data_IF_012830903750
#
_entry.id   IF_012830903750
#
_cell.length_a   1.000
_cell.length_b   1.000
_cell.length_c   1.000
_cell.angle_alpha   90.00
_cell.angle_beta   90.00
_cell.angle_gamma   90.00
#
_symmetry.space_group_name_H-M   'P 1'
#
loop_
_entity.id
_entity.type
_entity.pdbx_description
1 polymer ?
#
# COMPACT_ATOMS: atom_id res chain seq x y z
N UNK A 1 -9.35 21.02 54.18
CA UNK A 1 -8.09 21.16 53.13
C UNK A 1 -8.85 21.13 51.66
N UNK A 2 -8.01 21.88 50.19
CA UNK A 2 -8.87 21.21 49.30
C UNK A 2 -7.90 19.90 48.62
N UNK A 3 -8.60 19.01 47.95
CA UNK A 3 -7.87 17.50 47.66
C UNK A 3 -7.36 18.68 46.12
N UNK A 4 -6.33 18.23 45.79
CA UNK A 4 -5.07 18.14 44.73
C UNK A 4 -5.67 16.92 43.99
N UNK A 5 -6.32 17.26 42.61
CA UNK A 5 -6.25 16.07 41.79
C UNK A 5 -4.86 15.92 41.47
N UNK A 6 -4.31 14.24 41.65
CA UNK A 6 -3.15 13.41 41.07
C UNK A 6 -3.21 13.53 39.49
N UNK A 7 -2.21 13.77 38.87
CA UNK A 7 -2.23 14.20 37.04
C UNK A 7 -2.16 12.74 36.84
N UNK A 8 -2.41 12.30 35.68
CA UNK A 8 -3.09 10.69 34.91
C UNK A 8 -1.87 10.51 34.60
N UNK A 9 -1.47 9.31 34.86
CA UNK A 9 -0.28 8.62 34.41
C UNK A 9 -0.62 8.06 33.29
N UNK A 10 0.25 8.94 32.03
CA UNK A 10 0.45 7.90 31.03
C UNK A 10 1.37 6.73 30.90
N UNK A 11 0.46 5.88 31.17
CA UNK A 11 1.37 4.34 31.01
C UNK A 11 2.31 3.74 29.37
N UNK A 12 3.00 4.36 29.67
CA UNK A 12 4.25 3.54 28.64
C UNK A 12 4.67 2.41 28.38
N UNK A 13 3.47 1.27 28.24
CA UNK A 13 4.26 0.33 28.72
C UNK A 13 5.23 -0.17 26.84
N UNK A 14 6.28 -0.15 27.53
CA UNK A 14 7.41 -1.03 26.70
C UNK A 14 6.90 -2.67 26.80
N UNK A 15 6.47 -3.16 25.55
CA UNK A 15 6.27 -5.07 25.64
C UNK A 15 7.56 -5.69 25.18
N UNK A 16 8.52 -5.31 26.35
CA UNK A 16 9.79 -6.93 26.03
C UNK A 16 9.05 -8.29 26.94
N UNK A 17 8.54 -8.94 25.86
CA UNK A 17 8.00 -9.99 26.39
C UNK A 17 8.54 -11.13 25.72
N UNK A 18 9.49 -12.10 26.29
CA UNK A 18 10.22 -13.43 26.57
C UNK A 18 8.72 -14.08 26.51
N UNK A 19 8.64 -15.20 25.83
CA UNK A 19 7.96 -17.05 26.36
C UNK A 19 6.26 -16.32 25.90
N UNK A 20 6.01 -17.13 25.20
CA UNK A 20 4.59 -18.09 24.89
C UNK A 20 3.37 -18.00 25.01
N UNK A 21 3.17 -15.84 25.78
CA UNK A 21 1.77 -15.74 25.43
C UNK A 21 1.46 -14.88 24.52
N UNK A 22 0.19 -15.03 23.75
CA UNK A 22 -0.41 -14.20 22.63
C UNK A 22 -0.58 -12.93 23.61
N UNK A 23 -0.53 -12.23 22.56
CA UNK A 23 -0.74 -10.42 22.90
C UNK A 23 -1.56 -10.73 21.91
N UNK A 24 -3.12 -10.48 22.99
CA UNK A 24 -4.46 -10.52 22.34
C UNK A 24 -4.94 -8.77 22.57
N UNK A 25 -5.62 -8.67 21.11
CA UNK A 25 -6.52 -6.95 21.93
C UNK A 25 -8.04 -7.72 21.25
N UNK A 26 -8.78 -7.62 22.08
CA UNK A 26 -9.97 -8.13 22.38
C UNK A 26 -11.26 -7.34 21.35
N UNK A 27 -12.11 -7.66 20.64
CA UNK A 27 -13.02 -6.99 19.68
C UNK A 27 -13.98 -5.82 20.80
N UNK A 28 -13.69 -4.79 20.52
CA UNK A 28 -14.22 -3.38 20.64
C UNK A 28 -13.18 -2.40 21.79
N UNK A 29 -12.03 -3.33 21.79
CA UNK A 29 -10.79 -2.99 22.50
C UNK A 29 -10.35 -1.89 21.48
N UNK A 30 -9.72 -0.96 21.46
CA UNK A 30 -8.17 -0.13 21.10
C UNK A 30 -6.83 0.12 21.81
N UNK A 31 -6.29 -0.45 21.79
CA UNK A 31 -4.59 -0.54 22.28
C UNK A 31 -3.49 0.55 21.94
N UNK A 32 -3.12 1.65 21.85
CA UNK A 32 -1.72 1.85 21.49
C UNK A 32 -0.21 1.25 21.76
N UNK A 33 0.21 1.12 21.25
CA UNK A 33 1.82 0.65 22.06
C UNK A 33 2.22 1.48 21.24
N UNK A 34 3.98 1.28 22.04
CA UNK A 34 5.50 1.91 21.39
C UNK A 34 6.16 1.23 20.56
N UNK A 35 6.62 0.27 20.33
CA UNK A 35 7.67 -0.24 20.15
C UNK A 35 7.10 -1.62 19.41
N UNK A 36 6.76 -1.98 18.30
CA UNK A 36 6.64 -3.39 18.01
C UNK A 36 7.82 -4.19 17.73
N UNK A 37 8.24 -4.82 18.31
CA UNK A 37 9.66 -5.98 18.13
C UNK A 37 9.55 -7.14 19.17
N UNK A 38 9.81 -8.19 18.11
CA UNK A 38 10.15 -9.70 17.99
C UNK A 38 11.26 -10.33 17.29
N UNK A 39 12.26 -10.50 18.19
CA UNK A 39 13.62 -11.92 17.41
C UNK A 39 12.72 -13.30 17.32
N UNK A 40 11.27 -13.60 17.59
CA UNK A 40 11.01 -15.08 17.73
C UNK A 40 10.03 -15.07 16.85
N UNK A 41 10.20 -15.89 15.34
CA UNK A 41 9.31 -16.32 14.76
C UNK A 41 8.21 -17.15 15.50
N UNK A 42 8.16 -17.80 16.26
CA UNK A 42 6.97 -17.91 16.93
C UNK A 42 5.53 -17.07 18.23
N UNK A 43 6.06 -15.76 17.94
CA UNK A 43 5.61 -14.95 18.49
C UNK A 43 4.31 -14.67 17.88
N UNK A 44 2.83 -14.30 18.51
CA UNK A 44 1.45 -14.02 17.53
C UNK A 44 0.78 -12.66 18.50
N UNK A 45 0.71 -11.91 17.56
CA UNK A 45 0.15 -11.04 17.83
C UNK A 45 -1.36 -10.94 17.39
N UNK A 46 -2.22 -11.48 18.23
CA UNK A 46 -3.87 -11.45 17.78
C UNK A 46 -4.59 -10.39 17.92
N UNK A 47 -4.89 -9.65 16.57
CA UNK A 47 -6.14 -8.30 16.41
C UNK A 47 -7.36 -8.32 16.61
N UNK A 48 -8.17 -8.63 17.52
CA UNK A 48 -9.54 -8.04 17.25
C UNK A 48 -10.33 -7.07 17.44
N UNK A 49 -9.39 -6.31 18.06
CA UNK A 49 -10.14 -4.77 18.04
C UNK A 49 -8.86 -3.74 17.36
N UNK A 50 -8.35 -2.92 17.93
CA UNK A 50 -8.07 -2.09 17.21
C UNK A 50 -6.01 -1.71 17.64
N UNK A 51 -5.42 -2.56 16.66
CA UNK A 51 -3.87 -2.02 17.69
C UNK A 51 -3.27 -1.09 16.37
N UNK A 52 -2.70 0.36 17.10
CA UNK A 52 -1.68 1.41 16.98
C UNK A 52 -0.51 1.12 17.50
N UNK A 53 0.60 0.89 16.55
CA UNK A 53 1.72 0.71 16.87
C UNK A 53 2.26 2.11 16.66
N UNK A 54 3.03 2.95 17.56
CA UNK A 54 3.11 4.26 17.65
C UNK A 54 5.10 4.30 18.16
N UNK A 55 5.73 3.68 16.90
CA UNK A 55 7.42 2.95 16.95
C UNK A 55 8.16 4.37 16.75
N UNK A 56 8.75 4.42 17.82
CA UNK A 56 9.57 5.20 17.88
C UNK A 56 11.61 4.75 17.94
N UNK A 57 11.64 3.57 17.59
CA UNK A 57 12.71 2.89 17.18
C UNK A 57 12.42 2.13 15.97
N UNK A 58 13.48 1.94 15.19
CA UNK A 58 13.55 0.95 14.12
C UNK A 58 13.91 -0.81 14.66
N UNK A 59 12.86 -1.24 14.03
CA UNK A 59 12.90 -2.65 14.11
C UNK A 59 12.07 -3.35 13.73
N UNK A 60 12.46 -4.87 13.61
CA UNK A 60 11.91 -6.20 13.15
C UNK A 60 11.28 -6.74 14.35
N UNK A 61 9.65 -7.13 13.95
CA UNK A 61 8.79 -7.77 14.58
C UNK A 61 9.01 -9.36 13.37
N UNK A 62 9.26 -9.98 13.95
CA UNK A 62 10.13 -11.66 13.37
C UNK A 62 8.37 -12.46 13.84
N UNK A 63 7.52 -12.20 14.22
CA UNK A 63 6.26 -12.88 14.52
C UNK A 63 5.07 -12.65 13.46
N UNK A 64 3.84 -13.34 14.07
CA UNK A 64 2.71 -12.59 13.16
C UNK A 64 2.16 -12.13 13.98
N UNK A 65 0.90 -11.26 13.12
CA UNK A 65 -0.17 -10.67 13.36
C UNK A 65 -1.36 -11.48 12.72
N UNK A 66 -2.19 -11.81 13.66
CA UNK A 66 -3.51 -12.55 13.42
C UNK A 66 -4.82 -11.65 13.54
N UNK A 67 -5.66 -11.82 12.91
CA UNK A 67 -7.47 -11.78 13.44
C UNK A 67 -7.94 -10.88 12.46
N UNK A 68 -8.92 -10.04 13.18
CA UNK A 68 -9.84 -8.98 11.83
C UNK A 68 -9.69 -7.58 12.33
N UNK A 69 -9.28 -7.09 13.71
CA UNK A 69 -9.09 -5.86 13.81
C UNK A 69 -8.69 -4.60 12.93
N UNK A 70 -8.34 -3.87 14.01
CA UNK A 70 -7.28 -2.74 12.87
C UNK A 70 -5.90 -2.76 13.20
N UNK A 71 -4.94 -2.26 12.38
CA UNK A 71 -3.76 -2.09 12.44
C UNK A 71 -3.07 -0.65 12.03
N UNK A 72 -2.66 -0.08 12.80
CA UNK A 72 -2.47 1.02 12.42
C UNK A 72 -1.02 1.35 12.61
N UNK A 73 0.10 1.61 11.61
CA UNK A 73 1.58 1.90 11.95
C UNK A 73 1.63 2.90 11.74
N UNK A 74 1.92 3.41 13.08
CA UNK A 74 2.34 5.53 13.28
C UNK A 74 4.02 5.51 14.02
N UNK A 75 3.79 6.48 14.11
CA UNK A 75 5.49 7.09 14.75
C UNK A 75 6.21 6.70 13.92
N UNK A 76 7.49 7.62 13.86
CA UNK A 76 8.56 8.15 12.67
C UNK A 76 9.28 7.36 12.48
N UNK A 77 9.53 6.36 12.83
CA UNK A 77 10.23 4.81 13.03
C UNK A 77 9.97 3.76 12.35
N UNK A 78 10.87 2.89 11.62
CA UNK A 78 10.90 1.84 10.87
C UNK A 78 10.38 0.93 11.24
N UNK A 79 9.16 0.10 10.90
CA UNK A 79 8.87 -1.52 11.82
C UNK A 79 8.59 -2.27 10.42
N UNK A 80 9.54 -3.40 10.71
CA UNK A 80 10.20 -4.62 9.38
C UNK A 80 8.65 -5.67 10.28
N UNK A 81 7.96 -5.85 9.24
CA UNK A 81 7.14 -7.41 9.52
C UNK A 81 7.57 -8.25 8.39
N UNK A 82 8.55 -9.67 9.60
CA UNK A 82 9.60 -9.93 8.66
C UNK A 82 9.61 -11.49 8.04
N UNK A 83 7.72 -11.85 8.66
CA UNK A 83 7.07 -12.70 8.39
C UNK A 83 5.69 -13.19 7.56
N UNK A 84 4.85 -13.63 7.02
CA UNK A 84 3.50 -13.88 6.17
C UNK A 84 2.38 -13.47 7.92
N UNK A 85 1.93 -12.52 7.37
CA UNK A 85 1.04 -11.91 7.98
C UNK A 85 -0.46 -12.07 7.80
N UNK A 86 -0.97 -12.79 8.38
CA UNK A 86 -2.38 -13.06 8.05
C UNK A 86 -3.85 -12.15 9.29
N UNK A 87 -3.34 -11.30 9.22
CA UNK A 87 -4.32 -10.44 10.09
C UNK A 87 -5.38 -9.86 8.66
N UNK A 88 -6.77 -9.83 8.91
CA UNK A 88 -7.45 -9.80 7.62
C UNK A 88 -7.93 -8.37 7.95
N UNK A 89 -8.18 -7.72 8.72
CA UNK A 89 -8.42 -5.99 8.81
C UNK A 89 -7.77 -4.93 8.47
N UNK A 90 -7.96 -3.76 8.35
CA UNK A 90 -7.40 -2.72 7.43
C UNK A 90 -5.99 -2.45 8.12
N UNK A 91 -4.90 -2.41 7.25
CA UNK A 91 -3.55 -1.73 7.92
C UNK A 91 -3.62 -0.69 7.26
N UNK A 92 -3.09 0.15 8.39
CA UNK A 92 -3.62 1.75 8.00
C UNK A 92 -1.73 2.60 8.26
N UNK A 93 -1.21 2.97 7.46
CA UNK A 93 0.10 3.08 7.14
C UNK A 93 -0.07 4.81 7.78
N UNK A 94 0.02 5.79 8.71
CA UNK A 94 -0.06 6.66 9.18
C UNK A 94 1.00 7.50 9.41
N UNK A 95 1.78 7.22 9.69
CA UNK A 95 3.78 8.14 9.97
C UNK A 95 4.62 6.31 9.83
N UNK A 96 6.21 7.51 9.66
CA UNK A 96 7.44 6.36 9.38
C UNK A 96 7.33 5.12 8.07
N UNK A 97 7.79 3.86 7.93
CA UNK A 97 7.98 3.53 7.54
C UNK A 97 7.15 2.02 7.68
N UNK A 98 6.24 1.33 7.17
CA UNK A 98 5.79 -0.18 7.43
C UNK A 98 6.59 -1.29 6.52
N UNK A 99 7.83 -1.66 6.46
CA UNK A 99 8.02 -2.28 5.73
C UNK A 99 7.86 -3.97 5.82
N UNK A 100 7.70 -4.29 4.65
CA UNK A 100 7.24 -5.93 4.71
C UNK A 100 8.25 -6.94 3.67
N UNK A 101 8.75 -7.67 4.18
CA UNK A 101 9.17 -8.45 3.54
C UNK A 101 9.15 -9.86 3.67
N UNK A 102 8.06 -10.50 4.37
CA UNK A 102 7.08 -11.20 4.31
C UNK A 102 5.79 -10.57 3.51
N UNK A 103 4.85 -11.78 3.97
CA UNK A 103 3.49 -11.01 3.48
C UNK A 103 2.49 -10.21 3.99
N UNK A 104 1.64 -9.10 3.65
CA UNK A 104 0.13 -9.20 4.35
C UNK A 104 -0.76 -10.30 3.68
N UNK A 105 -2.07 -10.14 4.18
CA UNK A 105 -2.87 -10.87 3.95
C UNK A 105 -3.49 -10.28 2.67
N UNK A 106 -3.55 -11.51 1.98
CA UNK A 106 -4.69 -10.83 0.61
C UNK A 106 -6.04 -10.49 0.98
N UNK A 107 -6.85 -10.23 1.59
CA UNK A 107 -7.92 -10.33 2.79
C UNK A 107 -7.76 -8.76 3.37
N UNK A 108 -6.34 -8.15 3.68
CA UNK A 108 -6.15 -6.55 4.19
C UNK A 108 -6.33 -5.77 3.11
N UNK A 109 -7.32 -4.43 3.48
CA UNK A 109 -6.84 -3.11 2.88
C UNK A 109 -5.66 -2.38 3.72
N UNK A 110 -4.73 -2.01 2.27
CA UNK A 110 -3.60 -0.81 3.48
C UNK A 110 -4.10 0.53 2.81
N UNK A 111 -4.23 1.01 3.47
CA UNK A 111 -4.43 2.67 3.42
C UNK A 111 -3.27 3.04 3.90
N UNK A 112 -2.64 3.76 3.16
CA UNK A 112 -1.46 4.79 3.42
C UNK A 112 -2.62 6.54 3.03
N UNK A 113 -1.64 7.09 4.84
CA UNK A 113 -2.28 8.49 4.83
C UNK A 113 -1.13 9.78 5.29
N UNK A 114 0.21 8.80 5.20
CA UNK A 114 1.40 9.92 5.45
C UNK A 114 2.75 9.26 5.53
N UNK A 115 2.86 7.96 5.94
CA UNK A 115 4.13 7.45 5.87
C UNK A 115 4.50 6.40 4.61
N UNK A 116 5.27 6.01 4.54
CA UNK A 116 5.41 4.58 3.76
C UNK A 116 4.96 3.04 3.58
N UNK A 117 4.85 2.84 3.03
CA UNK A 117 4.02 1.08 2.88
C UNK A 117 5.38 0.61 1.83
N UNK A 118 6.35 0.04 2.38
CA UNK A 118 7.69 -0.22 1.84
C UNK A 118 7.42 -1.69 1.61
N UNK A 119 7.52 -2.61 0.03
CA UNK A 119 7.41 -3.50 -0.09
C UNK A 119 8.54 -4.44 -0.50
N UNK A 120 9.18 -5.32 0.02
CA UNK A 120 10.27 -5.96 -0.19
C UNK A 120 10.12 -7.40 -0.65
N UNK A 121 9.11 -8.12 -0.96
CA UNK A 121 8.98 -9.26 -1.30
C UNK A 121 7.73 -9.31 -2.12
N UNK A 122 7.19 -10.04 -3.54
CA UNK A 122 5.58 -10.08 -4.17
C UNK A 122 5.04 -10.57 -2.96
N UNK A 123 3.71 -9.35 -2.79
CA UNK A 123 2.64 -9.56 -1.72
C UNK A 123 1.17 -9.44 -2.28
N UNK A 124 0.13 -9.96 -1.95
CA UNK A 124 -1.54 -9.64 -2.41
C UNK A 124 -1.82 -8.82 -1.06
N UNK A 125 -2.85 -7.91 -1.73
CA UNK A 125 -3.60 -7.17 -1.18
C UNK A 125 -4.72 -7.10 -1.18
N UNK A 126 -6.13 -6.60 -0.73
CA UNK A 126 -7.73 -7.19 -1.42
C UNK A 126 -7.38 -5.77 -1.89
N UNK A 127 -6.92 -4.56 -1.61
CA UNK A 127 -6.92 -2.90 -2.12
C UNK A 127 -6.17 -2.10 -1.33
N UNK A 128 -5.27 -1.35 -2.17
CA UNK A 128 -4.97 -0.06 -1.99
C UNK A 128 -5.02 1.25 -1.81
N UNK A 129 -5.17 2.19 -0.89
CA UNK A 129 -5.79 3.52 -1.13
C UNK A 129 -5.14 4.80 -0.17
N UNK A 130 -5.60 5.66 0.30
CA UNK A 130 -5.20 6.55 0.98
C UNK A 130 -4.99 7.72 0.56
N UNK A 131 -5.05 8.88 1.52
CA UNK A 131 -4.79 10.58 1.19
C UNK A 131 -3.42 10.79 1.02
N UNK A 132 -2.75 10.27 0.98
CA UNK A 132 -0.79 10.47 1.17
C UNK A 132 0.06 9.59 1.23
N UNK A 133 0.92 9.75 1.43
CA UNK A 133 2.52 8.82 2.09
C UNK A 133 3.27 8.71 0.85
N UNK A 134 3.67 7.28 0.71
CA UNK A 134 4.21 6.70 -0.26
C UNK A 134 3.85 5.07 -0.29
N UNK A 135 3.54 4.51 -1.19
CA UNK A 135 3.83 2.89 -1.51
C UNK A 135 5.18 3.04 -2.56
N UNK A 136 6.08 2.36 -1.78
CA UNK A 136 7.48 1.38 -2.19
C UNK A 136 7.66 0.24 -2.31
N UNK A 137 7.88 -0.06 -4.11
CA UNK A 137 7.94 -1.08 -4.53
C UNK A 137 9.24 -1.44 -5.44
N UNK A 138 9.72 -2.67 -4.62
CA UNK A 138 11.77 -2.96 -4.73
C UNK A 138 11.69 -3.87 -5.94
N UNK A 139 12.90 -3.33 -6.45
CA UNK A 139 12.83 -3.73 -7.84
C UNK A 139 13.19 -5.73 -7.59
N UNK A 140 12.28 -5.49 -8.78
CA UNK A 140 11.79 -7.59 -9.20
C UNK A 140 10.71 -7.70 -8.48
N UNK A 141 10.25 -7.16 -7.79
CA UNK A 141 8.94 -7.40 -6.81
C UNK A 141 7.41 -6.86 -7.25
N UNK A 142 6.52 -7.63 -6.79
CA UNK A 142 5.43 -7.03 -7.38
C UNK A 142 4.02 -7.10 -6.00
N UNK A 143 3.42 -5.85 -6.33
CA UNK A 143 2.39 -5.54 -5.08
C UNK A 143 1.29 -5.74 -5.87
N UNK A 144 0.28 -6.55 -5.39
CA UNK A 144 -0.86 -7.39 -6.34
C UNK A 144 -2.21 -6.66 -5.55
N UNK A 145 -2.29 -5.70 -6.37
CA UNK A 145 -3.88 -4.86 -6.02
C UNK A 145 -5.00 -5.45 -6.16
N UNK A 146 -5.82 -6.22 -5.47
CA UNK A 146 -7.03 -7.34 -6.30
C UNK A 146 -8.58 -6.25 -5.89
N UNK A 147 -8.22 -5.06 -5.78
CA UNK A 147 -9.73 -4.29 -5.70
C UNK A 147 -10.93 -4.78 -6.79
N UNK A 148 -12.16 -4.83 -5.62
CA UNK A 148 -13.29 -5.33 -6.46
C UNK A 148 -14.30 -4.14 -6.45
N UNK A 149 -13.89 -2.97 -5.60
CA UNK A 149 -14.63 -1.72 -5.87
C UNK A 149 -13.55 -0.58 -5.83
N UNK A 150 -14.37 0.81 -6.18
CA UNK A 150 -13.36 1.75 -6.92
C UNK A 150 -12.70 2.28 -5.52
N UNK A 151 -11.78 2.63 -5.90
CA UNK A 151 -10.38 3.17 -4.97
C UNK A 151 -9.87 4.53 -5.61
N UNK A 152 -9.55 5.27 -4.64
CA UNK A 152 -8.63 6.62 -4.70
C UNK A 152 -7.22 6.54 -4.04
N UNK A 153 -6.57 6.29 -4.41
CA UNK A 153 -4.89 7.01 -3.94
C UNK A 153 -4.44 8.45 -4.06
N UNK A 154 -3.78 9.44 -3.21
CA UNK A 154 -3.91 10.33 -3.41
C UNK A 154 -2.06 10.22 -2.95
N UNK A 155 -1.84 9.21 -2.46
CA UNK A 155 -0.13 9.31 -2.59
C UNK A 155 1.02 8.88 -3.51
N UNK A 156 2.07 8.90 -3.58
CA UNK A 156 2.95 8.41 -4.33
C UNK A 156 3.10 6.66 -4.72
N UNK A 157 3.02 6.25 -5.72
CA UNK A 157 3.51 4.97 -5.98
C UNK A 157 5.01 5.26 -6.27
N UNK A 158 5.76 4.66 -5.99
CA UNK A 158 7.42 4.72 -6.04
C UNK A 158 8.06 3.08 -6.68
N UNK A 159 9.48 3.64 -6.81
CA UNK A 159 10.23 2.24 -6.99
C UNK A 159 10.42 1.91 -8.25
N UNK A 160 10.99 0.63 -8.68
CA UNK A 160 11.57 0.32 -9.80
C UNK A 160 10.72 -1.38 -9.69
N UNK A 161 9.83 -1.82 -8.67
CA UNK A 161 8.79 -3.05 -8.97
C UNK A 161 7.55 -2.87 -9.68
N UNK A 162 6.55 -3.83 -9.50
CA UNK A 162 5.43 -3.34 -10.11
C UNK A 162 4.40 -3.33 -9.45
N UNK A 163 3.51 -2.65 -9.66
CA UNK A 163 2.13 -2.50 -9.34
C UNK A 163 1.07 -3.48 -10.48
N UNK A 164 0.61 -4.71 -9.94
CA UNK A 164 -0.40 -5.37 -10.68
C UNK A 164 -1.61 -5.50 -10.16
N UNK A 165 -2.13 -4.49 -10.85
CA UNK A 165 -4.08 -4.25 -10.50
C UNK A 165 -4.35 -5.72 -11.18
N UNK A 166 -4.90 -6.61 -10.13
CA UNK A 166 -5.80 -7.53 -10.49
C UNK A 166 -7.35 -7.56 -10.22
N UNK A 167 -7.48 -6.50 -9.68
CA UNK A 167 -8.93 -6.19 -9.52
C UNK A 167 -9.85 -5.11 -10.95
N UNK A 168 -11.17 -5.27 -10.93
CA UNK A 168 -12.16 -5.70 -11.62
C UNK A 168 -12.73 -4.60 -11.53
N UNK A 169 -12.40 -3.57 -10.62
CA UNK A 169 -12.50 -1.93 -10.57
C UNK A 169 -11.87 -0.76 -10.92
N UNK A 170 -11.68 0.31 -10.76
CA UNK A 170 -11.38 1.78 -10.88
C UNK A 170 -10.04 2.00 -9.43
N UNK A 171 -9.02 1.87 -10.16
CA UNK A 171 -8.18 2.83 -8.99
C UNK A 171 -7.64 3.88 -9.69
N UNK A 172 -7.90 5.17 -9.14
CA UNK A 172 -8.27 6.38 -9.12
C UNK A 172 -6.51 7.20 -8.81
N UNK A 173 -5.69 7.31 -9.36
CA UNK A 173 -4.38 7.93 -8.86
C UNK A 173 -4.33 9.55 -8.98
N UNK A 174 -4.46 10.38 -7.49
CA UNK A 174 -4.25 11.53 -7.82
C UNK A 174 -2.89 12.38 -7.21
N UNK A 175 -2.10 11.53 -7.15
CA UNK A 175 -0.85 12.33 -6.55
C UNK A 175 0.82 11.80 -8.19
N UNK A 176 1.63 11.98 -7.61
CA UNK A 176 2.35 12.37 -8.17
C UNK A 176 3.25 10.94 -8.49
N UNK A 177 3.37 9.92 -9.34
CA UNK A 177 3.80 8.42 -9.03
C UNK A 177 5.02 8.25 -10.47
N UNK A 178 6.24 7.38 -9.32
CA UNK A 178 7.05 7.19 -9.81
C UNK A 178 7.54 5.84 -9.98
N UNK A 179 6.60 4.76 -9.76
CA UNK A 179 6.65 3.57 -10.22
C UNK A 179 6.81 2.68 -11.48
N UNK A 180 8.14 2.48 -11.59
CA UNK A 180 8.55 2.28 -12.94
C UNK A 180 7.62 1.26 -13.89
N UNK A 181 6.34 0.38 -13.03
CA UNK A 181 5.41 -0.94 -14.26
C UNK A 181 4.74 -0.53 -13.15
N UNK A 182 3.18 -0.99 -14.48
CA UNK A 182 2.37 -0.68 -13.51
C UNK A 182 1.50 -1.55 -14.89
N UNK A 183 0.74 -2.77 -14.08
CA UNK A 183 0.46 -3.81 -14.98
C UNK A 183 -1.18 -3.43 -14.74
N UNK A 184 -2.06 -3.90 -15.73
CA UNK A 184 -3.37 -4.28 -15.54
C UNK A 184 -4.10 -5.59 -16.39
N UNK A 185 -3.92 -6.49 -15.75
CA UNK A 185 -3.57 -7.71 -15.36
C UNK A 185 -5.25 -8.56 -15.69
N UNK A 186 -5.98 -8.26 -15.27
CA UNK A 186 -7.58 -8.47 -15.35
C UNK A 186 -8.69 -7.75 -15.96
N UNK A 187 -9.26 -8.21 -16.87
CA UNK A 187 -10.32 -7.35 -18.31
C UNK A 187 -11.37 -6.60 -16.83
N UNK A 188 -11.70 -5.66 -17.46
CA UNK A 188 -12.57 -4.92 -16.82
C UNK A 188 -11.76 -3.83 -15.79
N UNK A 189 -10.41 -4.29 -15.62
CA UNK A 189 -9.84 -3.14 -14.32
C UNK A 189 -9.35 -1.92 -15.44
N UNK A 190 -9.37 -1.10 -14.37
CA UNK A 190 -9.39 0.57 -14.73
C UNK A 190 -8.28 1.01 -13.91
N UNK A 191 -7.77 1.67 -14.85
CA UNK A 191 -6.51 2.60 -13.63
C UNK A 191 -6.93 3.98 -14.75
N UNK A 192 -7.75 5.14 -13.84
CA UNK A 192 -7.36 6.71 -13.56
C UNK A 192 -6.30 7.47 -13.10
N UNK A 193 -5.86 8.10 -14.17
CA UNK A 193 -4.91 9.72 -13.76
C UNK A 193 -5.20 10.75 -13.73
N UNK A 194 -5.74 11.31 -12.63
CA UNK A 194 -6.67 12.54 -12.92
C UNK A 194 -6.34 13.39 -11.98
N UNK A 195 -7.09 14.56 -11.67
CA UNK A 195 -6.79 15.82 -10.41
C UNK A 195 -5.25 16.25 -10.91
N UNK A 196 -4.39 16.06 -9.77
CA UNK A 196 -2.86 16.71 -9.70
C UNK A 196 -2.29 15.41 -10.59
N UNK A 197 -2.98 13.92 -10.77
CA UNK A 197 -1.48 12.99 -10.64
C UNK A 197 -1.22 12.74 -12.12
N UNK A 198 0.07 12.02 -12.22
CA UNK A 198 0.69 12.29 -13.25
C UNK A 198 1.54 10.66 -12.98
N UNK A 199 2.11 9.79 -14.12
CA UNK A 199 3.29 9.07 -14.04
C UNK A 199 4.37 9.51 -14.20
N UNK A 200 5.69 8.82 -14.09
CA UNK A 200 6.54 9.10 -14.68
C UNK A 200 7.31 9.02 -16.17
N UNK A 201 8.05 9.69 -16.33
CA UNK A 201 8.97 9.35 -17.71
C UNK A 201 9.44 8.04 -17.98
N UNK A 202 9.61 7.42 -17.07
CA UNK A 202 9.96 5.87 -16.64
C UNK A 202 9.03 4.99 -16.36
N UNK A 203 7.84 5.50 -16.63
CA UNK A 203 6.23 4.39 -16.31
C UNK A 203 6.01 3.73 -17.25
N UNK A 204 6.26 2.61 -17.45
CA UNK A 204 5.36 1.56 -18.57
C UNK A 204 4.07 0.91 -18.15
N UNK A 205 3.55 1.21 -18.49
CA UNK A 205 1.76 0.84 -18.03
C UNK A 205 0.63 -0.14 -19.11
N UNK A 206 1.46 -2.14 -18.79
CA UNK A 206 0.54 -3.30 -19.40
C UNK A 206 -0.62 -3.10 -19.30
N UNK A 207 -1.64 -3.31 -20.62
CA UNK A 207 -2.91 -3.34 -20.58
C UNK A 207 -2.91 -4.59 -21.12
N UNK A 208 -3.97 -5.90 -20.27
CA UNK A 208 -4.14 -7.12 -20.78
C UNK A 208 -5.68 -6.84 -21.48
N UNK A 209 -6.14 -7.77 -22.47
CA UNK A 209 -7.54 -7.67 -22.74
C UNK A 209 -8.60 -6.74 -22.31
N UNK A 210 -9.15 -5.65 -22.86
CA UNK A 210 -10.59 -5.25 -22.17
C UNK A 210 -10.00 -4.58 -20.58
N UNK A 211 -8.99 -4.39 -20.24
CA UNK A 211 -8.69 -3.16 -19.78
C UNK A 211 -8.64 -1.76 -20.02
N UNK A 212 -8.94 -0.59 -19.05
CA UNK A 212 -8.26 0.56 -19.47
C UNK A 212 -7.53 1.67 -18.71
N UNK A 213 -6.48 2.24 -19.64
CA UNK A 213 -5.74 3.01 -18.88
C UNK A 213 -6.31 4.58 -19.37
N UNK A 214 -7.26 5.62 -18.30
CA UNK A 214 -7.43 6.91 -18.42
C UNK A 214 -6.36 7.59 -18.12
N UNK A 215 -6.07 8.44 -19.32
CA UNK A 215 -5.24 9.48 -18.95
C UNK A 215 -6.27 10.59 -18.83
N UNK A 216 -6.53 11.83 -17.82
CA UNK A 216 -7.43 12.70 -17.64
C UNK A 216 -6.41 14.06 -17.34
N UNK A 217 -4.92 13.84 -17.66
CA UNK A 217 -3.99 14.76 -17.43
C UNK A 217 -3.13 14.55 -18.15
N UNK A 218 -2.46 15.50 -18.70
CA UNK A 218 -0.95 15.72 -19.75
C UNK A 218 0.06 15.16 -19.12
N UNK A 219 0.92 14.29 -19.89
CA UNK A 219 1.72 13.48 -18.99
C UNK A 219 2.48 12.79 -20.03
N UNK A 220 3.93 12.55 -19.47
CA UNK A 220 5.07 11.79 -20.03
C UNK A 220 5.60 9.98 -19.96
N UNK A 221 5.16 9.33 -20.35
CA UNK A 221 5.32 8.25 -20.05
C UNK A 221 6.30 7.32 -20.52
N UNK A 222 7.12 6.25 -20.07
CA UNK A 222 8.08 5.24 -20.71
C UNK A 222 7.34 4.67 -21.92
N UNK A 223 6.44 4.07 -22.05
CA UNK A 223 5.34 3.40 -22.79
C UNK A 223 3.90 2.78 -22.62
N UNK A 224 3.31 2.53 -23.30
CA UNK A 224 1.98 1.69 -23.33
C UNK A 224 1.91 0.74 -23.83
N UNK A 225 1.76 -0.57 -23.12
CA UNK A 225 2.12 -2.36 -23.63
C UNK A 225 0.83 -3.28 -23.78
N UNK A 226 0.51 -4.47 -24.66
CA UNK A 226 -0.25 -5.16 -24.66
C UNK A 226 -1.66 -4.65 -25.52
N UNK A 227 -2.76 -5.32 -25.11
CA UNK A 227 -4.02 -5.31 -25.93
C UNK A 227 -5.38 -4.72 -25.82
N UNK A 228 -5.50 -3.91 -24.43
CA UNK A 228 -6.90 -3.02 -23.85
C UNK A 228 -6.88 -2.10 -24.62
N UNK A 229 -7.03 -0.78 -23.53
CA UNK A 229 -7.38 0.47 -24.21
C UNK A 229 -6.73 1.21 -23.44
N UNK A 230 -6.10 2.08 -24.60
CA UNK A 230 -5.67 3.52 -23.41
C UNK A 230 -6.77 4.24 -23.62
N UNK A 231 -7.40 5.88 -23.12
CA UNK A 231 -8.35 6.69 -23.00
C UNK A 231 -7.97 7.94 -23.10
N UNK A 232 -7.64 8.32 -23.73
CA UNK A 232 -7.33 10.04 -23.19
C UNK A 232 -8.60 11.00 -22.87
N UNK A 233 -8.80 11.84 -21.80
CA UNK A 233 -8.94 12.73 -21.66
C UNK A 233 -9.52 13.51 -23.03
N UNK A 234 -10.87 14.64 -23.72
CA UNK A 234 -10.42 15.28 -24.23
C UNK A 234 -9.32 16.78 -24.17
N UNK A 235 -8.72 17.10 -24.72
CA UNK A 235 -7.30 18.30 -24.79
C UNK A 235 -6.10 17.86 -23.96
N UNK A 236 -6.64 16.17 -23.83
CA UNK A 236 -5.40 16.29 -22.66
C UNK A 236 -3.69 15.11 -23.98
N UNK A 237 -2.95 15.52 -23.59
CA UNK A 237 -1.98 14.90 -24.38
C UNK A 237 -0.86 14.42 -23.48
N UNK A 238 -1.22 12.94 -23.77
CA UNK A 238 -0.16 11.76 -23.43
C UNK A 238 0.73 11.76 -24.25
N UNK A 239 2.09 11.64 -23.94
CA UNK A 239 3.45 11.19 -24.57
C UNK A 239 3.51 10.21 -23.95
N UNK A 240 4.20 8.81 -24.97
CA UNK A 240 4.83 7.74 -24.85
C UNK A 240 5.93 7.55 -25.68
N UNK A 241 6.50 6.41 -25.21
CA UNK A 241 8.08 6.30 -26.02
C UNK A 241 9.32 7.09 -25.42
N UNK A 242 9.23 7.58 -24.04
CA UNK A 242 10.25 8.00 -23.74
C UNK A 242 10.95 6.54 -23.00
N UNK A 243 11.24 5.48 -23.64
CA UNK A 243 12.18 4.50 -23.09
C UNK A 243 13.16 4.35 -24.46
N UNK A 244 14.35 3.95 -24.10
CA UNK A 244 14.65 3.87 -25.11
C UNK A 244 14.78 2.17 -25.77
N UNK A 245 13.49 1.11 -25.41
CA UNK A 245 13.40 0.16 -26.06
C UNK A 245 11.99 0.58 -26.38
N UNK A 246 11.93 -0.32 -27.91
CA UNK A 246 10.37 -0.05 -28.40
C UNK A 246 9.84 -1.48 -28.30
N UNK A 247 8.41 -0.51 -28.03
CA UNK A 247 7.40 -1.32 -27.15
C UNK A 247 6.39 -1.38 -27.86
N UNK A 248 5.51 -2.67 -28.30
CA UNK A 248 4.59 -2.54 -29.29
C UNK A 248 3.13 -2.47 -28.27
N UNK A 249 2.30 -1.14 -28.55
CA UNK A 249 0.40 -1.48 -28.10
C UNK A 249 -0.35 -1.81 -29.53
N UNK A 250 -1.24 -2.70 -29.11
CA UNK A 250 -1.75 -4.24 -30.48
C UNK A 250 -3.51 -3.44 -29.55
N UNK A 251 -3.54 -2.99 -29.03
CA UNK A 251 -5.12 -2.29 -28.14
C UNK A 251 -5.54 -1.41 -28.88
N UNK A 252 -6.24 -0.78 -28.26
CA UNK A 252 -7.39 0.00 -29.03
C UNK A 252 -6.88 1.56 -28.61
N UNK A 253 -6.49 2.67 -29.26
CA UNK A 253 -6.27 4.07 -28.76
C UNK A 253 -7.89 5.16 -28.92
N UNK A 254 -8.11 5.61 -28.22
CA UNK A 254 -9.59 6.51 -27.79
C UNK A 254 -9.51 7.67 -27.20
N UNK A 255 -10.27 8.43 -27.08
CA UNK A 255 -10.59 9.68 -26.44
C UNK A 255 -12.38 10.23 -26.38
N UNK A 256 -12.57 9.61 -25.18
CA UNK A 256 -13.72 9.99 -24.25
C UNK A 256 -13.74 10.97 -22.81
#
# INVERSE_FOLDING_TARGET
>A
MPHKPLPDQIVTQEVQQLITADFIIDSGVSQTIGDLTSASVNTEVRILGGLTVTQTNAGTFAGITTGAGTFTKAGAELLILSNDNIHNGNTTISAGTLRVTGTLSDITNVIVNGGTYDVEADDTVRSISGSGGTIDIASGVTLTNSATNDKTYAGALAGSGTLSNTGVSTLTLTGTNTISNIALATANGRLEVSSTGTLSTSTTVSLAANTVYYAKNTDTIAGVTGSGILDIAPGITLSVGNSSSAVTFAGTVRTS
#
